data_IF_713469295065
#
_entry.id   IF_713469295065
#
_cell.length_a   1.000
_cell.length_b   1.000
_cell.length_c   1.000
_cell.angle_alpha   90.00
_cell.angle_beta   90.00
_cell.angle_gamma   90.00
#
_symmetry.space_group_name_H-M   'P 1'
#
loop_
_entity.id
_entity.type
_entity.pdbx_description
1 polymer ?
#
# COMPACT_ATOMS: atom_id res chain seq x y z
N UNK A 1 10.28 1.94 -38.91
CA UNK A 1 11.00 1.07 -38.07
C UNK A 1 9.49 -0.12 -37.36
N UNK A 2 9.48 -1.21 -37.89
CA UNK A 2 8.18 -1.79 -37.07
C UNK A 2 8.72 -2.34 -35.32
N UNK A 3 7.91 -2.11 -34.65
CA UNK A 3 8.54 -2.60 -33.44
C UNK A 3 7.63 -4.24 -33.62
N UNK A 4 8.78 -5.37 -33.42
CA UNK A 4 8.10 -6.35 -33.34
C UNK A 4 7.87 -6.48 -31.95
N UNK A 5 6.48 -6.99 -31.33
CA UNK A 5 6.32 -7.28 -30.02
C UNK A 5 7.18 -8.75 -29.79
N UNK A 6 7.83 -8.39 -28.93
CA UNK A 6 8.08 -9.79 -28.23
C UNK A 6 7.63 -9.39 -26.70
N UNK A 7 7.90 -11.16 -26.35
CA UNK A 7 7.54 -11.05 -24.78
C UNK A 7 8.49 -10.28 -24.06
N UNK A 8 8.46 -9.99 -23.03
CA UNK A 8 9.23 -8.93 -22.38
C UNK A 8 9.26 -10.10 -21.12
N UNK A 9 10.53 -9.90 -21.25
CA UNK A 9 11.11 -11.02 -19.83
C UNK A 9 11.05 -10.00 -18.45
N UNK A 10 10.61 -11.73 -17.90
CA UNK A 10 10.60 -10.94 -16.25
C UNK A 10 11.68 -9.85 -15.38
N UNK A 11 12.72 -10.48 -15.53
CA UNK A 11 13.38 -9.38 -15.42
C UNK A 11 13.79 -8.11 -16.05
N UNK A 12 13.45 -8.23 -17.10
CA UNK A 12 13.73 -6.61 -17.89
C UNK A 12 12.29 -5.77 -17.41
N UNK A 13 11.18 -6.73 -16.83
CA UNK A 13 10.02 -5.49 -15.94
C UNK A 13 10.55 -5.48 -15.05
N UNK A 14 11.01 -6.42 -14.03
CA UNK A 14 11.22 -5.81 -12.83
C UNK A 14 12.45 -4.46 -12.57
N UNK A 15 13.53 -4.75 -13.44
CA UNK A 15 14.26 -3.48 -13.71
C UNK A 15 13.32 -2.32 -14.13
N UNK A 16 12.49 -2.67 -15.11
CA UNK A 16 11.95 -1.46 -15.41
C UNK A 16 11.11 -0.96 -14.34
N UNK A 17 10.69 -1.30 -13.94
CA UNK A 17 9.95 -1.05 -12.31
C UNK A 17 10.66 -0.86 -11.14
N UNK A 18 11.80 -1.42 -11.09
CA UNK A 18 12.83 -0.54 -10.08
C UNK A 18 13.29 1.02 -10.32
N UNK A 19 13.06 1.41 -11.29
CA UNK A 19 12.39 3.24 -11.76
C UNK A 19 11.44 3.58 -11.37
N UNK A 20 10.39 3.39 -10.99
CA UNK A 20 9.45 3.94 -10.55
C UNK A 20 8.92 4.22 -8.96
N UNK A 21 9.31 5.39 -8.91
CA UNK A 21 9.38 5.38 -7.12
C UNK A 21 7.47 5.47 -6.70
N UNK A 22 7.73 5.22 -5.28
CA UNK A 22 6.00 4.77 -4.87
C UNK A 22 6.48 5.02 -3.31
N UNK A 23 4.80 5.19 -3.43
CA UNK A 23 4.68 5.59 -1.87
C UNK A 23 4.86 4.25 -0.81
N UNK A 24 4.86 4.11 -0.20
CA UNK A 24 5.50 2.70 0.98
C UNK A 24 4.09 3.10 2.39
N UNK A 25 3.09 1.66 1.66
CA UNK A 25 1.95 1.63 2.18
C UNK A 25 1.60 0.73 3.00
N UNK A 26 0.92 0.67 4.25
CA UNK A 26 0.27 -0.33 5.22
C UNK A 26 -0.85 -0.39 4.69
N UNK A 27 -1.38 -2.06 4.06
CA UNK A 27 -2.64 -2.04 3.77
C UNK A 27 -3.42 -3.21 5.35
N UNK A 28 -4.33 -2.39 5.67
CA UNK A 28 -4.90 -3.36 7.11
C UNK A 28 -6.17 -3.56 6.93
N UNK A 29 -6.95 -4.71 7.22
CA UNK A 29 -8.07 -5.01 7.77
C UNK A 29 -8.43 -5.54 9.04
N UNK A 30 -9.54 -5.74 9.45
CA UNK A 30 -10.38 -6.06 10.46
C UNK A 30 -11.64 -6.69 10.24
N UNK A 31 -11.93 -7.94 10.59
CA UNK A 31 -13.89 -8.15 10.67
C UNK A 31 -13.58 -9.62 11.00
N UNK A 32 -14.32 -10.14 10.07
CA UNK A 32 -15.06 -11.58 10.70
C UNK A 32 -14.19 -12.65 10.08
N UNK A 33 -13.04 -12.29 9.34
CA UNK A 33 -11.46 -12.80 8.84
C UNK A 33 -10.52 -12.43 10.18
N UNK A 34 -10.70 -11.92 10.93
CA UNK A 34 -9.85 -10.95 11.62
C UNK A 34 -8.99 -10.21 11.31
N UNK A 35 -7.83 -9.85 11.94
CA UNK A 35 -6.91 -8.74 11.92
C UNK A 35 -5.87 -9.00 11.51
N UNK A 36 -5.35 -8.26 10.25
CA UNK A 36 -3.97 -8.47 8.99
C UNK A 36 -3.71 -7.08 8.64
N UNK A 37 -2.20 -7.21 8.39
CA UNK A 37 -1.81 -6.30 7.56
C UNK A 37 -0.79 -6.54 7.03
N UNK A 38 -0.29 -5.81 5.62
CA UNK A 38 0.48 -6.50 5.21
C UNK A 38 1.52 -5.02 4.14
N UNK A 39 2.59 -4.61 4.02
CA UNK A 39 3.08 -3.40 3.28
C UNK A 39 3.19 -3.77 1.86
N UNK A 40 2.63 -2.72 0.62
CA UNK A 40 2.48 -2.60 -0.56
C UNK A 40 3.31 -1.33 -0.57
N UNK A 41 3.99 -1.67 -1.80
CA UNK A 41 3.74 -0.13 -2.82
C UNK A 41 2.67 -0.11 -4.03
N UNK A 42 2.44 -1.15 -4.81
CA UNK A 42 1.38 -1.08 -5.25
C UNK A 42 -0.11 -0.37 -4.78
N UNK A 43 -0.39 1.05 -4.92
CA UNK A 43 -1.48 1.70 -4.63
C UNK A 43 -1.66 2.97 -5.06
N UNK A 44 -2.81 3.39 -5.75
CA UNK A 44 -3.23 4.65 -6.10
C UNK A 44 -4.57 5.18 -6.05
N UNK A 45 -4.70 6.56 -6.88
CA UNK A 45 -6.09 6.80 -6.75
C UNK A 45 -6.79 6.40 -8.22
N UNK A 46 -7.96 5.95 -8.21
CA UNK A 46 -8.77 6.07 -9.39
C UNK A 46 -9.37 6.82 -9.56
N UNK A 47 -10.15 7.45 -8.46
CA UNK A 47 -10.96 8.54 -8.88
C UNK A 47 -11.52 9.35 -7.23
N UNK A 48 -11.54 10.67 -8.37
CA UNK A 48 -12.01 11.92 -7.40
C UNK A 48 -13.56 11.91 -6.72
N UNK A 49 -14.52 11.02 -7.33
CA UNK A 49 -15.96 11.56 -7.45
C UNK A 49 -16.79 10.42 -8.36
N UNK A 50 -16.79 9.40 -7.34
CA UNK A 50 -16.71 9.37 -5.67
C UNK A 50 -15.53 8.79 -5.77
N UNK A 51 -14.67 9.31 -4.75
CA UNK A 51 -13.59 8.88 -3.64
C UNK A 51 -12.96 7.44 -4.12
N UNK A 52 -12.26 7.33 -5.05
CA UNK A 52 -12.19 5.47 -5.16
C UNK A 52 -10.10 5.58 -5.05
N UNK A 53 -9.86 4.33 -5.07
CA UNK A 53 -8.21 4.08 -4.70
C UNK A 53 -8.25 2.42 -4.93
N UNK A 54 -6.83 2.15 -5.78
CA UNK A 54 -7.06 0.53 -5.48
C UNK A 54 -5.53 0.02 -4.92
N UNK A 55 -5.49 -1.00 -4.66
CA UNK A 55 -4.18 -1.89 -4.23
C UNK A 55 -4.38 -2.73 -4.91
N UNK A 56 -3.05 -3.47 -5.31
CA UNK A 56 -2.58 -4.77 -5.47
C UNK A 56 -2.02 -5.39 -4.80
N UNK A 57 -3.10 -6.67 -4.27
CA UNK A 57 -2.11 -7.83 -3.09
C UNK A 57 -2.04 -9.18 -4.28
N UNK A 58 -0.90 -10.10 -3.62
CA UNK A 58 -0.13 -11.06 -3.80
C UNK A 58 -1.95 -12.34 -3.86
N UNK A 59 -2.79 -12.45 -4.74
CA UNK A 59 -4.31 -13.09 -4.31
C UNK A 59 -3.62 -14.57 -3.56
N UNK A 60 -2.58 -15.00 -3.17
CA UNK A 60 -2.37 -16.00 -1.90
C UNK A 60 -2.19 -15.79 -0.84
N UNK A 61 -1.88 -14.46 -0.85
CA UNK A 61 -1.35 -13.99 0.74
C UNK A 61 -2.67 -13.63 1.71
N UNK A 62 -2.20 -13.65 3.07
CA UNK A 62 -3.48 -13.82 3.96
C UNK A 62 -3.97 -12.78 3.89
N UNK A 63 -3.12 -11.31 4.02
CA UNK A 63 -4.00 -10.12 3.68
C UNK A 63 -5.18 -10.32 2.57
N UNK A 64 -4.83 -10.78 1.25
CA UNK A 64 -5.87 -10.63 0.48
C UNK A 64 -7.30 -11.24 0.27
N UNK A 65 -7.03 -12.47 1.51
CA UNK A 65 -7.68 -13.31 1.60
C UNK A 65 -8.65 -12.59 2.76
N UNK A 66 -7.83 -11.88 3.56
CA UNK A 66 -8.84 -11.41 4.68
C UNK A 66 -9.71 -9.96 4.14
N UNK A 67 -9.09 -9.39 3.13
CA UNK A 67 -9.61 -7.90 2.49
C UNK A 67 -10.99 -8.69 1.77
N UNK A 68 -10.61 -10.21 1.16
CA UNK A 68 -12.20 -10.33 0.49
C UNK A 68 -13.01 -10.76 1.30
N UNK A 69 -12.71 -11.12 2.57
CA UNK A 69 -13.60 -11.27 3.66
C UNK A 69 -14.71 -10.86 4.41
N UNK A 70 -13.36 -9.73 5.05
CA UNK A 70 -14.06 -8.80 5.50
C UNK A 70 -14.51 -7.48 4.83
N UNK A 71 -14.55 -7.26 3.75
CA UNK A 71 -15.37 -6.25 2.64
C UNK A 71 -14.30 -5.33 2.73
N UNK A 72 -13.62 -5.20 3.37
CA UNK A 72 -13.09 -3.62 4.15
C UNK A 72 -11.56 -3.71 4.31
N UNK A 73 -10.60 -2.22 4.29
CA UNK A 73 -9.35 -2.14 4.09
C UNK A 73 -9.14 -0.63 4.41
N UNK A 74 -8.29 -0.46 5.02
CA UNK A 74 -7.77 0.91 5.21
C UNK A 74 -6.22 0.97 4.68
N UNK A 75 -5.61 2.03 3.76
CA UNK A 75 -4.62 2.45 3.23
C UNK A 75 -3.51 2.96 4.02
N UNK A 76 -2.98 2.82 4.94
CA UNK A 76 -2.01 3.93 5.67
C UNK A 76 -0.65 4.14 4.80
N UNK A 77 -0.69 5.25 4.48
CA UNK A 77 0.53 5.90 3.74
C UNK A 77 1.67 6.32 4.85
N UNK A 78 2.59 5.49 4.75
CA UNK A 78 3.55 5.87 6.08
C UNK A 78 4.24 7.22 6.14
N UNK A 79 4.59 7.79 6.79
CA UNK A 79 5.14 8.89 6.93
C UNK A 79 6.90 8.24 6.72
N UNK A 80 7.81 9.63 6.41
CA UNK A 80 9.39 9.45 6.36
C UNK A 80 9.77 9.11 8.22
N UNK A 81 10.78 7.94 7.73
CA UNK A 81 11.22 7.83 9.37
C UNK A 81 10.06 6.16 10.06
N UNK A 82 9.15 5.64 8.95
CA UNK A 82 8.65 4.86 9.43
C UNK A 82 9.26 3.20 9.19
N UNK A 83 10.55 3.39 8.81
CA UNK A 83 10.88 1.73 7.87
C UNK A 83 11.17 0.52 8.36
N UNK A 84 11.04 0.76 10.05
CA UNK A 84 10.63 -0.39 10.87
C UNK A 84 9.30 -0.59 10.80
N UNK A 85 8.48 0.34 10.71
CA UNK A 85 6.70 -0.37 10.94
C UNK A 85 6.43 -1.09 9.46
N UNK A 86 7.35 -0.53 8.37
CA UNK A 86 7.05 -0.86 6.70
C UNK A 86 7.61 -2.52 6.86
N UNK A 87 8.83 -2.48 7.38
CA UNK A 87 9.82 -4.25 7.41
C UNK A 87 8.79 -5.10 8.36
N UNK A 88 8.16 -4.77 9.46
CA UNK A 88 7.36 -5.49 10.43
C UNK A 88 6.16 -5.87 9.19
N UNK A 89 5.35 -4.77 8.59
CA UNK A 89 3.91 -5.66 8.18
C UNK A 89 4.91 -6.33 6.63
N UNK A 90 5.62 -5.90 6.37
CA UNK A 90 6.61 -6.73 5.05
C UNK A 90 6.76 -8.15 5.63
N UNK A 91 6.83 -8.27 6.89
CA UNK A 91 7.04 -10.05 7.64
C UNK A 91 8.61 -10.20 8.17
N UNK A 92 9.15 -8.80 8.02
CA UNK A 92 10.81 -9.15 8.32
C UNK A 92 10.98 -9.64 9.73
N UNK A 93 9.79 -9.68 10.95
CA UNK A 93 9.59 -10.51 11.96
C UNK A 93 8.44 -11.29 11.99
N UNK A 94 8.06 -12.09 11.10
CA UNK A 94 7.07 -13.17 11.31
C UNK A 94 7.76 -13.85 12.27
N UNK A 95 9.04 -14.46 12.28
CA UNK A 95 9.42 -15.64 13.19
C UNK A 95 9.68 -15.55 14.44
N UNK A 96 9.36 -14.31 15.17
CA UNK A 96 9.69 -13.40 16.47
C UNK A 96 8.52 -13.06 17.03
N UNK A 97 7.10 -12.79 16.42
CA UNK A 97 6.43 -12.07 16.44
C UNK A 97 5.00 -12.60 16.16
N UNK A 98 4.09 -13.13 17.27
CA UNK A 98 2.65 -13.67 16.30
C UNK A 98 1.91 -12.59 15.84
N UNK A 99 1.60 -11.34 16.22
CA UNK A 99 1.23 -10.57 15.41
C UNK A 99 1.94 -9.12 15.28
N UNK A 100 1.82 -8.70 14.17
CA UNK A 100 2.30 -7.60 13.23
C UNK A 100 2.40 -6.71 13.74
N UNK A 101 0.73 -6.26 14.45
CA UNK A 101 0.25 -5.14 15.31
C UNK A 101 0.61 -4.95 16.74
N UNK A 102 1.52 -5.96 17.16
CA UNK A 102 2.26 -5.93 18.59
C UNK A 102 3.11 -4.56 18.69
N UNK A 103 2.93 -3.96 19.36
CA UNK A 103 3.68 -2.82 20.02
C UNK A 103 3.67 -1.50 18.93
N UNK A 104 2.72 -1.66 18.11
CA UNK A 104 2.07 -0.72 17.07
C UNK A 104 0.99 -0.06 17.29
N UNK A 105 0.94 1.72 17.94
CA UNK A 105 0.32 2.41 17.95
C UNK A 105 -0.84 2.59 16.94
N UNK A 106 -2.64 1.65 17.13
CA UNK A 106 -3.28 1.61 15.92
C UNK A 106 -4.60 3.08 16.46
N UNK A 107 -5.17 3.63 15.42
CA UNK A 107 -6.60 4.08 16.13
C UNK A 107 -7.59 3.17 15.37
N UNK A 108 -7.98 2.78 15.68
CA UNK A 108 -9.96 1.85 15.77
C UNK A 108 -10.60 2.18 15.09
N UNK A 109 -10.64 1.90 13.80
CA UNK A 109 -11.99 2.70 12.97
C UNK A 109 -12.92 1.34 12.56
N UNK A 110 -12.91 1.18 10.84
CA UNK A 110 -13.27 0.11 10.68
C UNK A 110 -12.55 -0.83 9.65
N UNK A 111 -11.50 -0.27 9.44
CA UNK A 111 -10.28 -1.12 9.94
C UNK A 111 -8.89 -0.62 10.09
N UNK A 112 -8.02 -0.89 10.84
CA UNK A 112 -6.83 -0.20 12.14
C UNK A 112 -5.87 0.38 11.33
N UNK A 113 -5.87 1.81 12.01
CA UNK A 113 -5.11 3.08 11.07
C UNK A 113 -4.12 2.76 12.06
N UNK A 114 -2.93 3.07 10.99
CA UNK A 114 -1.52 3.40 12.04
C UNK A 114 -1.40 4.78 12.68
N UNK A 115 -1.02 5.18 14.03
CA UNK A 115 -1.11 6.09 14.36
C UNK A 115 0.71 6.87 13.45
N UNK A 116 0.16 8.32 13.15
CA UNK A 116 1.07 8.87 12.57
C UNK A 116 1.21 8.91 10.75
N UNK A 117 0.31 8.38 10.04
CA UNK A 117 0.35 7.87 8.70
C UNK A 117 -0.94 8.72 7.93
N UNK A 118 -1.14 8.98 6.68
CA UNK A 118 -2.19 9.06 6.39
C UNK A 118 -3.21 8.22 6.19
N UNK A 119 -4.63 7.75 6.83
CA UNK A 119 -5.04 6.77 6.71
C UNK A 119 -6.25 6.89 5.49
N UNK A 120 -6.23 6.28 4.98
CA UNK A 120 -7.67 6.03 4.34
C UNK A 120 -8.91 4.69 4.57
N UNK A 121 -9.39 4.94 4.84
CA UNK A 121 -10.48 3.76 5.31
C UNK A 121 -11.49 3.61 3.79
N UNK A 122 -11.63 2.12 3.51
CA UNK A 122 -11.86 1.98 2.12
C UNK A 122 -12.93 0.91 2.53
N UNK A 123 -14.31 0.68 1.68
CA UNK A 123 -15.13 -0.24 1.09
C UNK A 123 -15.07 -1.06 0.11
N UNK A 124 -14.29 -2.14 0.29
CA UNK A 124 -14.29 -3.02 -1.11
C UNK A 124 -15.85 -2.89 -2.08
N UNK A 125 -15.72 -2.55 -3.58
CA UNK A 125 -16.38 -2.19 -4.17
C UNK A 125 -16.06 -3.36 -5.01
N UNK A 126 -15.00 -3.53 -5.77
CA UNK A 126 -14.43 -4.51 -6.76
C UNK A 126 -13.20 -5.44 -6.29
N UNK A 127 -13.53 -6.55 -6.55
CA UNK A 127 -12.33 -7.60 -6.84
C UNK A 127 -12.29 -8.00 -7.76
N UNK A 128 -10.89 -7.94 -8.82
CA UNK A 128 -10.38 -8.23 -9.88
C UNK A 128 -9.04 -9.08 -9.82
N UNK A 129 -9.23 -10.58 -10.12
CA UNK A 129 -7.99 -11.19 -10.24
C UNK A 129 -7.37 -10.72 -11.20
N UNK A 130 -5.84 -10.72 -11.38
CA UNK A 130 -4.91 -10.48 -12.49
C UNK A 130 -3.69 -11.20 -12.12
N UNK A 131 -3.40 -12.45 -13.10
CA UNK A 131 -2.12 -13.23 -12.80
C UNK A 131 -2.04 -13.73 -11.39
N UNK A 132 -0.93 -13.65 -10.95
CA UNK A 132 -0.78 -13.92 -9.61
C UNK A 132 -1.15 -13.00 -8.62
N UNK A 133 -1.94 -11.69 -8.52
CA UNK A 133 -2.09 -10.80 -7.96
C UNK A 133 -3.99 -10.59 -7.96
N UNK A 134 -4.32 -9.48 -7.04
CA UNK A 134 -5.85 -9.34 -6.75
C UNK A 134 -5.59 -8.03 -6.81
N UNK A 135 -6.42 -7.14 -7.81
CA UNK A 135 -6.67 -5.79 -7.53
C UNK A 135 -7.93 -6.05 -6.99
N UNK A 136 -7.82 -4.79 -5.65
CA UNK A 136 -8.58 -4.59 -4.79
C UNK A 136 -9.49 -3.04 -5.50
N UNK A 137 -10.31 -2.61 -5.32
CA UNK A 137 -10.92 -1.29 -5.92
C UNK A 137 -12.02 -0.94 -4.42
N UNK A 138 -11.35 0.12 -3.93
CA UNK A 138 -11.70 0.83 -2.71
C UNK A 138 -12.52 2.09 -2.85
N UNK A 139 -14.19 1.95 -2.14
CA UNK A 139 -14.49 3.61 -2.03
C UNK A 139 -13.80 4.00 -0.74
N UNK A 140 -13.37 5.05 -0.72
CA UNK A 140 -12.79 6.20 0.69
C UNK A 140 -14.06 6.41 1.28
N UNK A 141 -14.58 6.48 2.11
CA UNK A 141 -15.44 6.52 3.15
C UNK A 141 -14.89 7.78 4.60
N UNK A 142 -13.37 7.38 4.96
CA UNK A 142 -13.22 8.06 6.07
C UNK A 142 -11.54 8.39 5.84
N UNK A 143 -11.46 9.75 5.77
CA UNK A 143 -9.70 9.98 5.85
C UNK A 143 -9.20 10.38 7.11
N UNK A 144 -8.13 10.81 7.62
CA UNK A 144 -7.11 11.33 9.01
C UNK A 144 -6.03 10.69 8.91
N UNK A 145 -5.49 11.89 9.48
CA UNK A 145 -3.89 11.63 10.18
C UNK A 145 -3.68 12.32 8.86
N UNK A 146 -2.47 12.39 8.57
CA UNK A 146 -1.67 12.80 7.35
C UNK A 146 -0.87 14.28 7.74
N UNK A 147 0.11 14.81 6.85
CA UNK A 147 0.43 15.95 7.12
C UNK A 147 2.18 15.90 7.22
N UNK A 148 2.63 14.87 7.18
CA UNK A 148 3.75 14.31 7.26
C UNK A 148 4.59 14.01 5.89
N UNK A 149 5.78 14.02 6.03
CA UNK A 149 6.64 13.86 4.10
C UNK A 149 6.44 12.14 4.21
N UNK A 150 6.01 11.37 2.88
CA UNK A 150 5.81 10.06 2.74
C UNK A 150 6.93 9.45 2.83
N UNK A 151 7.39 7.93 3.16
CA UNK A 151 8.13 7.15 3.29
C UNK A 151 8.15 6.81 1.99
N UNK A 152 9.14 6.76 0.59
CA UNK A 152 9.17 6.33 -0.52
C UNK A 152 9.97 4.84 -0.97
N UNK A 153 9.70 4.29 -1.53
CA UNK A 153 10.47 3.07 -2.31
C UNK A 153 11.21 3.38 -3.58
N UNK A 154 12.21 3.64 -3.95
CA UNK A 154 12.70 3.17 -4.88
C UNK A 154 13.85 2.70 -5.34
N UNK A 155 14.22 2.15 -6.45
CA UNK A 155 15.67 1.28 -7.07
C UNK A 155 15.90 0.28 -6.03
N UNK A 156 15.26 -0.88 -5.23
CA UNK A 156 14.86 -1.44 -4.18
C UNK A 156 15.56 -1.57 -2.87
N UNK A 157 15.30 0.47 -2.44
CA UNK A 157 15.44 0.76 -1.11
C UNK A 157 14.68 2.26 -0.53
N UNK A 158 14.45 2.11 0.34
CA UNK A 158 13.74 2.75 0.85
C UNK A 158 13.98 4.57 0.64
N UNK A 159 13.09 5.47 0.43
CA UNK A 159 14.06 6.58 -0.12
C UNK A 159 13.16 8.06 0.62
N UNK A 160 13.72 9.16 0.24
CA UNK A 160 12.94 10.18 1.10
C UNK A 160 12.55 11.36 -0.11
N UNK A 161 11.35 11.76 0.00
CA UNK A 161 10.75 13.13 -0.97
C UNK A 161 11.15 14.49 -0.82
N UNK A 162 12.06 15.07 -1.48
CA UNK A 162 11.97 16.56 -1.64
C UNK A 162 11.34 16.99 -2.47
N UNK A 163 10.28 18.12 -2.21
CA UNK A 163 9.95 18.75 -2.93
C UNK A 163 11.18 19.22 -3.84
N UNK A 164 10.28 19.32 -5.82
CA UNK A 164 11.27 20.37 -6.41
C UNK A 164 11.32 21.94 -5.87
N UNK A 165 12.17 22.61 -5.42
CA UNK A 165 12.01 23.98 -5.13
C UNK A 165 11.59 24.79 -6.98
N UNK A 166 10.51 25.77 -6.06
CA UNK A 166 9.97 26.75 -6.78
C UNK A 166 10.71 26.94 -7.99
N UNK A 167 10.91 27.28 -8.90
CA UNK A 167 12.15 28.24 -10.18
C UNK A 167 11.80 29.63 -9.78
N UNK A 168 13.29 29.91 -9.14
CA UNK A 168 12.71 31.67 -9.06
C UNK A 168 12.45 32.32 -10.59
N UNK A 169 11.67 33.02 -10.49
CA UNK A 169 11.38 33.85 -11.79
C UNK A 169 12.09 35.01 -11.62
N UNK A 170 13.22 34.83 -12.54
CA UNK A 170 13.84 35.93 -13.25
C UNK A 170 13.04 37.11 -13.83
#
# INVERSE_FOLDING_TARGET
>A
MGFTMHDVERGQFIDAMRGVASSVCVVTTDGIAGRHGATVSAFCSVSADPPTVLVCLHGQSRIAQMVSENGIFAVNVLPQGAEDIANRFAGAHDAQIADRFDGIEIEVASAPGITGATVLQCEVSQEIPSASHQVFIGRVNAIYGGGAKPLAYYSGGYAQITPAQPESTK
#
